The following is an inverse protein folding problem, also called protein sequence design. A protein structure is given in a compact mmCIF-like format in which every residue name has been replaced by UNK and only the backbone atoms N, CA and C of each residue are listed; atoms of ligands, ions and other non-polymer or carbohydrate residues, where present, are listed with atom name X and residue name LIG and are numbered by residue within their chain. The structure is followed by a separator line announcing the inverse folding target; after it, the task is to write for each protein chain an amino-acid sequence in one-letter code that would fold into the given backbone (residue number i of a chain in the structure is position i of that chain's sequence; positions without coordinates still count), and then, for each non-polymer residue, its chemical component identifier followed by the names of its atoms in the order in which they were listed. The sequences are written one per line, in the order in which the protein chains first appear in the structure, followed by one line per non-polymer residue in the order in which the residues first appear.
data_IF_639093970886
#
_entry.id   IF_639093970886
#
_cell.length_a   1.000
_cell.length_b   1.000
_cell.length_c   1.000
_cell.angle_alpha   90.00
_cell.angle_beta   90.00
_cell.angle_gamma   90.00
#
_symmetry.space_group_name_H-M   'P 1'
#
loop_
_entity.id
_entity.type
_entity.pdbx_description
1 polymer ?
#
# COMPACT_ATOMS: atom_id res chain seq x y z
N UNK A 1 -37.76 59.81 -1.06
CA UNK A 1 -36.31 60.06 -0.33
C UNK A 1 -36.55 58.57 0.88
N UNK A 2 -36.33 57.60 0.08
CA UNK A 2 -36.54 55.99 1.19
C UNK A 2 -35.51 56.26 2.16
N UNK A 3 -35.73 56.78 3.19
CA UNK A 3 -34.51 56.92 4.80
C UNK A 3 -34.56 55.05 5.21
N UNK A 4 -32.99 55.05 4.94
CA UNK A 4 -32.87 53.84 5.45
C UNK A 4 -32.78 53.42 6.85
N UNK A 5 -33.29 52.63 7.34
CA UNK A 5 -33.27 52.03 8.97
C UNK A 5 -31.96 52.95 9.29
N UNK A 6 -32.13 53.65 10.49
CA UNK A 6 -30.48 53.63 11.48
C UNK A 6 -31.02 52.70 12.20
N UNK A 7 -29.10 51.79 11.95
CA UNK A 7 -28.79 50.82 13.19
C UNK A 7 -28.86 50.95 14.03
N UNK A 8 -29.38 50.47 14.95
CA UNK A 8 -29.35 50.78 16.55
C UNK A 8 -27.72 50.52 17.20
N UNK A 9 -27.44 51.16 17.66
CA UNK A 9 -26.47 50.67 18.92
C UNK A 9 -26.14 49.61 19.30
N UNK A 10 -27.08 49.38 19.79
CA UNK A 10 -27.60 47.73 20.28
C UNK A 10 -27.04 46.36 19.37
N UNK A 11 -27.41 46.86 18.37
CA UNK A 11 -27.22 46.03 17.40
C UNK A 11 -25.92 45.77 16.63
N UNK A 12 -25.23 46.67 16.63
CA UNK A 12 -23.58 47.02 16.32
C UNK A 12 -22.38 46.04 17.20
N UNK A 13 -22.90 46.46 18.52
CA UNK A 13 -22.60 45.76 19.96
C UNK A 13 -22.53 44.24 19.70
N UNK A 14 -23.83 43.68 19.63
CA UNK A 14 -24.23 42.58 19.59
C UNK A 14 -23.72 41.70 18.03
N UNK A 15 -23.37 42.62 16.85
CA UNK A 15 -22.60 42.18 15.68
C UNK A 15 -21.02 41.61 16.01
N UNK A 16 -20.44 43.06 17.07
CA UNK A 16 -19.00 42.56 17.27
C UNK A 16 -18.87 41.66 17.93
N UNK A 17 -19.89 41.64 19.39
CA UNK A 17 -19.46 40.25 20.20
C UNK A 17 -19.54 38.63 19.35
N UNK A 18 -20.47 39.20 18.20
CA UNK A 18 -20.75 37.37 17.56
C UNK A 18 -19.27 37.34 16.44
N UNK A 19 -18.98 38.25 15.69
CA UNK A 19 -17.71 38.26 15.38
C UNK A 19 -16.43 37.97 15.98
N UNK A 20 -15.95 38.73 17.63
CA UNK A 20 -14.75 38.29 18.09
C UNK A 20 -15.49 36.68 19.19
N UNK A 21 -16.66 36.18 19.20
CA UNK A 21 -16.84 34.66 19.24
C UNK A 21 -16.39 34.12 18.20
N UNK A 22 -16.79 34.08 16.63
CA UNK A 22 -16.37 33.37 15.82
C UNK A 22 -15.05 33.38 15.41
N UNK A 23 -13.97 34.43 15.09
CA UNK A 23 -13.20 35.01 14.94
C UNK A 23 -12.18 33.90 16.54
N UNK A 24 -12.80 34.08 18.09
CA UNK A 24 -11.87 33.32 19.08
C UNK A 24 -12.10 31.87 18.85
N UNK A 25 -13.14 31.27 18.33
CA UNK A 25 -13.57 30.06 18.03
C UNK A 25 -12.69 29.52 16.60
N UNK A 26 -12.38 30.34 15.32
CA UNK A 26 -11.38 30.11 14.09
C UNK A 26 -9.99 29.92 14.69
N UNK A 27 -9.48 30.72 15.79
CA UNK A 27 -8.18 30.66 16.07
C UNK A 27 -8.12 29.39 17.05
N UNK A 28 -8.91 28.78 17.88
CA UNK A 28 -9.06 27.64 18.65
C UNK A 28 -8.62 26.55 17.56
N UNK A 29 -9.40 26.48 16.55
CA UNK A 29 -9.65 25.81 15.76
C UNK A 29 -8.51 25.37 14.86
N UNK A 30 -7.97 26.87 14.31
CA UNK A 30 -6.40 26.51 13.94
C UNK A 30 -5.44 25.93 15.10
N UNK A 31 -4.77 26.43 16.37
CA UNK A 31 -4.73 25.86 17.06
C UNK A 31 -4.53 24.31 17.42
N UNK A 32 -5.83 23.90 17.08
CA UNK A 32 -6.29 22.24 17.34
C UNK A 32 -5.58 21.64 15.80
N UNK A 33 -5.95 22.06 14.66
CA UNK A 33 -5.62 22.02 13.17
C UNK A 33 -3.94 21.81 13.52
N UNK A 34 -3.10 23.07 13.95
CA UNK A 34 -2.01 22.85 13.66
C UNK A 34 -1.34 21.74 14.73
N UNK A 35 -1.74 21.48 16.04
CA UNK A 35 -1.60 20.76 16.86
C UNK A 35 -1.49 19.16 16.45
N UNK A 36 -2.85 19.10 15.54
CA UNK A 36 -3.16 17.86 14.58
C UNK A 36 -1.87 17.11 13.74
N UNK A 37 -1.72 18.69 12.83
CA UNK A 37 -0.66 18.48 11.74
C UNK A 37 0.88 18.00 12.24
N UNK A 38 1.06 17.90 13.40
CA UNK A 38 2.55 18.06 14.35
C UNK A 38 2.48 16.68 15.56
N UNK A 39 0.92 16.20 15.68
CA UNK A 39 1.20 15.27 16.67
C UNK A 39 0.29 14.36 16.03
N UNK A 40 1.03 13.08 15.75
CA UNK A 40 0.27 11.77 15.36
C UNK A 40 -0.49 11.05 16.72
N UNK A 41 -0.55 11.28 17.96
CA UNK A 41 -1.15 10.75 18.92
C UNK A 41 -2.43 11.77 18.78
N UNK A 42 -2.04 13.12 18.72
CA UNK A 42 -3.32 14.33 18.76
C UNK A 42 -4.38 14.21 18.00
N UNK A 43 -3.83 13.85 16.26
CA UNK A 43 -4.66 13.48 15.33
C UNK A 43 -5.70 12.58 15.75
N UNK A 44 -4.91 11.05 15.82
CA UNK A 44 -5.65 10.04 16.29
C UNK A 44 -7.13 10.36 17.42
N UNK A 45 -6.45 11.48 18.63
CA UNK A 45 -7.71 11.37 19.53
C UNK A 45 -8.88 12.38 19.04
N UNK A 46 -8.67 13.16 17.79
CA UNK A 46 -9.08 13.91 17.26
C UNK A 46 -9.96 13.12 16.42
N UNK A 47 -9.67 11.79 15.66
CA UNK A 47 -10.47 11.23 14.42
C UNK A 47 -10.27 11.98 13.08
N UNK A 48 -10.94 10.95 11.92
CA UNK A 48 -10.75 11.35 10.55
C UNK A 48 -12.02 12.41 10.51
N UNK A 49 -13.44 12.23 10.87
CA UNK A 49 -14.70 12.98 10.60
C UNK A 49 -13.93 14.64 10.92
N UNK A 50 -14.04 14.87 12.12
CA UNK A 50 -14.23 16.10 12.92
C UNK A 50 -12.66 16.79 12.13
N UNK A 51 -11.17 15.90 11.44
CA UNK A 51 -10.20 16.44 11.12
C UNK A 51 -11.03 17.02 9.52
N UNK A 52 -11.70 16.52 9.27
CA UNK A 52 -11.99 16.81 7.55
C UNK A 52 -12.93 17.91 7.96
N UNK A 53 -13.95 18.21 8.76
CA UNK A 53 -14.75 19.64 9.14
C UNK A 53 -13.84 20.41 9.53
N UNK A 54 -12.85 20.34 10.38
CA UNK A 54 -11.90 21.26 10.85
C UNK A 54 -10.66 21.84 9.76
N UNK A 55 -10.21 20.59 9.00
CA UNK A 55 -9.72 21.34 7.75
C UNK A 55 -10.45 21.86 6.48
N UNK A 56 -11.68 21.28 6.06
CA UNK A 56 -12.82 22.48 5.65
C UNK A 56 -12.90 23.60 6.14
N UNK A 57 -13.17 23.87 7.68
CA UNK A 57 -13.53 25.37 8.31
C UNK A 57 -12.49 25.98 8.48
N UNK A 58 -10.81 25.85 7.72
CA UNK A 58 -9.62 26.92 7.84
C UNK A 58 -9.75 26.77 6.57
N UNK A 59 -9.75 26.07 5.34
CA UNK A 59 -9.43 26.07 4.23
C UNK A 59 -10.73 27.35 4.21
N UNK A 60 -11.48 27.18 3.85
CA UNK A 60 -12.91 28.42 4.37
C UNK A 60 -12.89 29.60 4.34
N UNK A 61 -11.87 29.44 5.46
CA UNK A 61 -11.49 30.89 6.56
C UNK A 61 -10.26 31.71 5.94
N UNK A 62 -9.11 30.80 5.57
CA UNK A 62 -8.30 31.41 4.61
C UNK A 62 -8.48 31.79 2.69
N UNK A 63 -9.22 31.11 2.63
CA UNK A 63 -10.27 31.61 1.05
C UNK A 63 -10.82 33.08 1.33
N UNK A 64 -11.55 32.78 2.80
CA UNK A 64 -12.40 34.36 2.58
C UNK A 64 -11.41 35.39 3.29
N UNK A 65 -9.88 35.10 4.11
CA UNK A 65 -9.07 36.26 4.12
C UNK A 65 -8.93 36.49 2.87
N UNK A 66 -8.00 35.74 1.79
CA UNK A 66 -7.87 35.95 0.46
C UNK A 66 -8.60 37.03 -0.16
N UNK A 67 -10.01 36.38 -0.30
CA UNK A 67 -11.50 37.45 -0.79
C UNK A 67 -11.08 38.46 -0.22
N UNK A 68 -11.05 38.87 0.71
CA UNK A 68 -11.06 40.31 1.73
C UNK A 68 -9.85 40.73 1.07
N UNK A 69 -8.74 40.41 1.20
CA UNK A 69 -7.68 41.38 0.66
C UNK A 69 -7.56 41.55 -0.93
N UNK A 70 -8.30 40.70 -1.78
CA UNK A 70 -8.37 40.75 -3.09
C UNK A 70 -9.12 42.26 -3.16
N UNK A 71 -10.31 42.07 -2.69
CA UNK A 71 -11.31 43.04 -2.71
C UNK A 71 -10.28 44.63 -2.23
N UNK A 72 -9.96 44.27 -1.24
CA UNK A 72 -9.38 45.58 -1.03
C UNK A 72 -8.13 46.28 -1.83
N UNK A 73 -7.31 45.63 -2.15
CA UNK A 73 -6.43 45.93 -2.77
C UNK A 73 -6.71 46.05 -4.36
N UNK A 74 -7.71 45.08 -5.16
CA UNK A 74 -8.46 45.01 -6.27
C UNK A 74 -7.64 44.04 -7.24
N UNK A 75 -6.82 43.30 -6.73
CA UNK A 75 -5.88 42.70 -6.66
C UNK A 75 -6.58 40.73 -6.52
N UNK A 76 -6.08 40.24 -7.44
CA UNK A 76 -7.21 39.01 -7.60
C UNK A 76 -5.79 37.94 -6.70
N UNK A 77 -5.67 37.78 -5.85
CA UNK A 77 -5.03 36.79 -4.83
C UNK A 77 -5.00 35.40 -4.96
N UNK A 78 -6.21 34.85 -5.27
CA UNK A 78 -6.85 33.61 -5.61
C UNK A 78 -6.01 32.81 -6.68
N UNK A 79 -5.74 33.73 -7.83
CA UNK A 79 -5.19 33.28 -8.75
C UNK A 79 -3.88 33.48 -9.17
N UNK A 80 -3.06 34.80 -8.12
CA UNK A 80 -1.88 34.36 -8.03
C UNK A 80 -1.62 33.39 -6.90
N UNK A 81 -2.20 32.76 -6.05
CA UNK A 81 -2.08 31.59 -5.11
C UNK A 81 -2.02 30.55 -6.00
N UNK A 82 -3.26 30.53 -6.83
CA UNK A 82 -3.05 29.46 -7.73
C UNK A 82 -1.74 28.90 -8.80
N UNK A 83 -1.18 30.41 -9.31
CA UNK A 83 0.13 30.51 -10.28
C UNK A 83 0.88 29.80 -9.25
N UNK A 84 1.08 30.64 -8.14
CA UNK A 84 2.65 30.17 -7.21
C UNK A 84 2.42 28.74 -6.96
N UNK A 85 1.45 27.93 -6.98
CA UNK A 85 1.35 26.74 -6.14
C UNK A 85 1.72 26.13 -7.75
N UNK A 86 1.49 26.13 -8.76
CA UNK A 86 1.67 25.20 -10.34
C UNK A 86 3.15 25.86 -10.54
N UNK A 87 3.65 27.18 -10.51
CA UNK A 87 5.03 27.11 -10.82
C UNK A 87 6.01 26.88 -9.54
N UNK A 88 5.37 26.20 -8.15
CA UNK A 88 6.59 26.22 -6.95
C UNK A 88 6.54 24.28 -7.41
N UNK A 89 5.49 24.03 -7.92
CA UNK A 89 5.03 22.23 -7.88
C UNK A 89 5.74 21.97 -9.33
N UNK A 90 6.17 22.84 -10.25
CA UNK A 90 7.35 22.52 -11.49
C UNK A 90 8.35 23.06 -10.94
N UNK A 91 9.33 23.17 -10.06
CA UNK A 91 10.21 23.28 -9.55
C UNK A 91 10.52 22.37 -8.36
N UNK A 92 9.88 21.78 -7.46
CA UNK A 92 9.98 20.81 -6.10
C UNK A 92 9.31 19.82 -6.82
N UNK A 93 9.93 18.39 -5.70
CA UNK A 93 9.54 17.14 -6.32
C UNK A 93 8.98 17.31 -4.54
N UNK A 94 8.15 17.12 -3.56
CA UNK A 94 7.77 17.04 -2.55
C UNK A 94 7.60 15.49 -2.23
N UNK A 95 7.31 14.49 -3.09
CA UNK A 95 7.05 13.26 -2.91
C UNK A 95 8.05 12.07 -3.20
N UNK A 96 8.93 12.48 -2.72
CA UNK A 96 10.43 11.07 -3.01
C UNK A 96 10.19 10.53 -1.30
N UNK A 97 9.92 9.19 -1.79
CA UNK A 97 9.94 7.92 -0.69
C UNK A 97 11.19 8.16 -0.03
N UNK A 98 11.10 7.82 1.06
CA UNK A 98 11.84 8.06 2.43
C UNK A 98 13.00 6.86 2.33
N UNK A 99 14.60 7.01 1.93
CA UNK A 99 15.12 6.01 1.90
C UNK A 99 15.92 5.96 3.40
N UNK A 100 16.30 4.87 4.13
CA UNK A 100 17.27 4.71 5.53
C UNK A 100 18.65 4.91 4.35
N UNK A 101 19.81 4.66 5.49
CA UNK A 101 20.83 4.57 5.40
C UNK A 101 21.57 3.28 5.67
N UNK A 102 21.65 2.42 4.77
CA UNK A 102 22.20 1.11 5.03
C UNK A 102 23.79 1.52 5.09
N UNK A 103 24.84 0.17 5.45
CA UNK A 103 26.28 0.01 5.43
C UNK A 103 26.46 0.72 4.06
N UNK A 104 27.63 1.55 4.06
CA UNK A 104 27.53 2.09 2.24
C UNK A 104 28.37 1.11 1.51
N UNK A 105 28.94 0.16 1.48
CA UNK A 105 29.68 -0.84 1.31
C UNK A 105 28.86 -1.63 0.61
N UNK A 106 27.55 -2.08 1.53
CA UNK A 106 26.92 -3.27 0.98
C UNK A 106 25.75 -2.92 -0.24
N UNK A 107 25.80 -3.31 -1.48
CA UNK A 107 24.66 -3.60 -2.27
C UNK A 107 23.73 -4.70 -2.12
N UNK A 108 22.73 -4.09 -0.79
CA UNK A 108 21.87 -5.50 -0.39
C UNK A 108 20.96 -6.22 -1.15
N UNK A 109 20.54 -5.51 -2.13
CA UNK A 109 19.56 -5.69 -3.14
C UNK A 109 20.02 -5.94 -4.48
N UNK A 110 21.36 -6.31 -5.23
CA UNK A 110 22.09 -7.05 -6.11
C UNK A 110 22.19 -7.88 -5.95
N UNK A 111 22.27 -8.84 -5.05
CA UNK A 111 22.81 -10.31 -4.48
C UNK A 111 21.58 -11.07 -4.11
N UNK A 112 20.25 -10.86 -4.27
CA UNK A 112 19.54 -11.38 -3.62
C UNK A 112 19.37 -12.91 -4.52
N UNK A 113 18.74 -13.91 -4.18
CA UNK A 113 18.43 -15.09 -4.37
C UNK A 113 17.30 -14.98 -5.20
N UNK A 114 17.66 -15.75 -6.48
CA UNK A 114 16.97 -15.87 -7.31
C UNK A 114 15.78 -17.64 -7.06
N UNK A 115 14.56 -17.20 -7.85
CA UNK A 115 12.95 -17.81 -7.48
C UNK A 115 13.76 -19.29 -7.55
N UNK A 116 14.06 -19.74 -8.97
CA UNK A 116 14.83 -21.34 -9.14
C UNK A 116 15.95 -21.44 -7.54
N UNK A 117 16.72 -20.81 -7.23
CA UNK A 117 17.78 -20.99 -5.89
C UNK A 117 16.89 -20.85 -4.48
N UNK A 118 15.81 -20.04 -4.68
CA UNK A 118 14.80 -20.23 -3.36
C UNK A 118 13.77 -21.33 -3.01
N UNK A 119 13.28 -21.64 -4.46
CA UNK A 119 12.83 -22.78 -4.42
C UNK A 119 13.71 -24.03 -3.93
N UNK A 120 14.71 -24.32 -4.54
CA UNK A 120 15.94 -25.88 -4.27
C UNK A 120 16.54 -25.59 -2.78
N UNK A 121 16.34 -24.38 -2.15
CA UNK A 121 16.56 -24.68 -0.83
C UNK A 121 15.64 -24.67 -0.13
N UNK A 122 14.04 -24.09 -0.11
CA UNK A 122 13.04 -24.15 0.19
C UNK A 122 12.81 -25.43 0.83
N UNK A 123 12.73 -26.43 -0.59
CA UNK A 123 12.36 -27.80 -1.02
C UNK A 123 13.44 -28.67 -0.23
N UNK A 124 14.51 -28.21 -0.27
CA UNK A 124 15.87 -28.92 0.35
C UNK A 124 15.46 -29.37 2.14
N UNK A 125 15.21 -28.02 2.35
CA UNK A 125 14.79 -28.12 4.10
C UNK A 125 13.58 -28.84 4.50
N UNK A 126 12.56 -29.47 3.55
CA UNK A 126 11.48 -30.10 3.34
C UNK A 126 11.76 -31.31 2.89
N UNK A 127 12.68 -32.29 2.31
CA UNK A 127 13.34 -33.19 1.68
C UNK A 127 12.36 -34.29 2.01
N UNK A 128 12.62 -34.51 3.87
CA UNK A 128 12.09 -35.90 4.44
C UNK A 128 10.85 -36.06 4.48
N UNK A 129 9.66 -34.98 4.36
CA UNK A 129 8.36 -34.62 3.96
C UNK A 129 8.29 -35.20 2.52
N UNK A 130 9.12 -34.35 1.52
CA UNK A 130 8.87 -34.89 0.21
C UNK A 130 8.81 -36.48 0.15
N UNK A 131 10.03 -37.05 0.22
CA UNK A 131 10.50 -38.88 0.40
C UNK A 131 9.33 -39.28 0.80
N UNK A 132 8.70 -39.02 1.98
CA UNK A 132 7.99 -39.91 2.66
C UNK A 132 6.94 -40.20 1.81
N UNK A 133 7.49 -41.63 1.51
CA UNK A 133 6.43 -42.87 0.88
C UNK A 133 4.59 -42.82 0.80
N UNK A 134 4.52 -42.73 2.20
CA UNK A 134 3.22 -42.49 2.78
C UNK A 134 2.50 -41.01 2.35
N UNK A 135 3.15 -40.01 2.01
CA UNK A 135 2.65 -38.96 1.43
C UNK A 135 2.22 -39.36 -0.64
N UNK A 136 0.84 -39.02 -0.77
CA UNK A 136 0.96 -38.97 -2.31
C UNK A 136 1.38 -37.97 -2.71
N UNK A 137 1.07 -36.72 -1.95
CA UNK A 137 1.00 -35.53 -2.69
C UNK A 137 1.58 -34.30 -1.56
N UNK A 138 2.19 -33.35 -2.14
CA UNK A 138 3.21 -32.64 -0.93
C UNK A 138 2.58 -30.98 -2.05
N UNK A 139 1.54 -30.12 -1.18
CA UNK A 139 0.74 -28.96 -1.20
C UNK A 139 2.04 -27.59 -1.16
N UNK A 140 2.19 -26.68 -2.24
CA UNK A 140 2.65 -25.73 -1.61
C UNK A 140 1.88 -24.14 -2.18
N UNK A 141 1.64 -23.69 -1.16
CA UNK A 141 0.72 -22.33 -1.24
C UNK A 141 1.47 -21.11 -1.44
N UNK A 142 0.74 -20.77 -2.62
CA UNK A 142 0.99 -19.36 -3.20
C UNK A 142 -0.70 -18.38 -2.37
N UNK A 143 -0.23 -17.20 -2.11
CA UNK A 143 -1.68 -16.76 -1.28
C UNK A 143 -1.85 -15.38 -2.24
N UNK A 144 -2.35 -15.10 -3.19
CA UNK A 144 -2.98 -13.76 -3.51
C UNK A 144 -4.28 -12.72 -2.71
N UNK A 145 -3.32 -11.72 -2.53
CA UNK A 145 -4.01 -10.91 -1.30
C UNK A 145 -5.07 -9.45 -2.26
N UNK A 146 -5.93 -9.13 -2.33
CA UNK A 146 -6.57 -8.33 -3.21
C UNK A 146 -6.47 -6.80 -2.26
N UNK A 147 -6.64 -5.67 -2.97
CA UNK A 147 -6.49 -4.39 -2.54
C UNK A 147 -7.77 -4.12 -2.24
N UNK A 148 -7.84 -2.83 -0.82
CA UNK A 148 -9.64 -2.74 -0.61
C UNK A 148 -9.39 -2.11 0.75
N UNK A 149 -8.01 -1.45 0.58
CA UNK A 149 -7.87 -0.15 2.03
C UNK A 149 -7.57 -1.30 3.08
N UNK A 150 -8.14 -0.59 4.70
CA UNK A 150 -7.63 -1.26 5.38
C UNK A 150 -8.76 -2.55 5.90
N UNK A 151 -9.84 -2.33 5.19
CA UNK A 151 -10.51 -3.54 5.41
C UNK A 151 -10.03 -4.71 4.83
N UNK A 152 -9.51 -4.79 3.39
CA UNK A 152 -8.68 -5.45 3.14
C UNK A 152 -7.55 -6.20 3.97
N UNK A 153 -6.98 -5.71 3.91
CA UNK A 153 -5.79 -5.18 5.63
C UNK A 153 -6.08 -6.56 6.46
N UNK A 154 -7.13 -6.15 6.81
CA UNK A 154 -7.79 -6.65 8.24
C UNK A 154 -8.39 -8.50 7.83
N UNK A 155 -8.87 -8.21 6.50
CA UNK A 155 -9.51 -9.79 6.29
C UNK A 155 -8.70 -10.38 5.76
N UNK A 156 -7.42 -10.08 5.08
CA UNK A 156 -6.32 -10.73 4.30
C UNK A 156 -5.44 -11.54 6.13
N UNK A 157 -5.11 -10.04 6.57
CA UNK A 157 -4.39 -11.13 7.92
C UNK A 157 -5.35 -11.78 8.78
N UNK A 158 -6.43 -11.75 8.92
CA UNK A 158 -7.32 -12.38 10.08
C UNK A 158 -7.72 -13.58 9.62
N UNK A 159 -7.94 -14.01 7.89
CA UNK A 159 -7.63 -14.97 7.62
C UNK A 159 -6.74 -16.15 7.32
N UNK A 160 -5.85 -15.56 7.15
CA UNK A 160 -4.13 -16.33 7.07
C UNK A 160 -3.78 -16.81 8.71
N UNK A 161 -3.94 -15.64 9.76
CA UNK A 161 -4.62 -16.37 10.91
C UNK A 161 -4.82 -17.04 11.38
N UNK A 162 -6.11 -17.37 10.83
CA UNK A 162 -6.78 -18.06 11.19
C UNK A 162 -6.76 -19.65 10.61
N UNK A 163 -6.33 -19.60 9.16
CA UNK A 163 -5.47 -20.98 8.57
C UNK A 163 -4.05 -21.23 9.10
N UNK A 164 -3.05 -20.51 9.73
CA UNK A 164 -2.41 -21.03 10.62
C UNK A 164 -2.48 -21.38 12.10
N UNK A 165 -3.57 -20.63 12.74
CA UNK A 165 -3.45 -21.64 13.83
C UNK A 165 -4.68 -23.13 13.56
N UNK A 166 -5.48 -22.99 12.66
CA UNK A 166 -6.33 -23.89 12.72
C UNK A 166 -5.27 -25.57 12.26
N UNK A 167 -4.74 -24.67 11.31
CA UNK A 167 -3.95 -26.11 10.89
C UNK A 167 -2.64 -26.32 11.26
N UNK A 168 -2.53 -25.64 12.92
CA UNK A 168 -1.68 -25.48 14.04
C UNK A 168 -0.02 -25.62 13.15
N UNK A 169 0.07 -24.60 12.65
CA UNK A 169 1.46 -24.61 11.22
C UNK A 169 1.34 -25.16 10.56
N UNK A 170 0.57 -26.13 9.78
CA UNK A 170 1.36 -26.86 8.64
C UNK A 170 1.16 -26.12 7.66
N UNK A 171 0.26 -24.54 7.47
CA UNK A 171 -0.12 -23.66 6.65
C UNK A 171 1.15 -23.23 6.11
N UNK A 172 1.87 -22.40 7.41
CA UNK A 172 3.05 -21.48 7.18
C UNK A 172 4.32 -22.59 6.94
N UNK A 173 4.28 -24.11 7.36
CA UNK A 173 5.39 -24.55 7.03
C UNK A 173 5.39 -24.80 5.19
N UNK A 174 4.20 -24.82 4.55
CA UNK A 174 4.03 -25.01 3.51
C UNK A 174 3.70 -23.57 2.32
N UNK A 175 3.88 -22.76 3.17
CA UNK A 175 3.36 -21.53 2.65
C UNK A 175 4.67 -20.87 1.43
N UNK A 176 4.74 -20.60 0.56
CA UNK A 176 6.04 -20.67 -0.60
C UNK A 176 5.46 -18.85 -0.99
N UNK A 177 4.61 -18.43 -0.61
CA UNK A 177 4.70 -17.08 -1.64
C UNK A 177 3.43 -16.51 -0.67
N UNK A 178 3.74 -14.39 -0.50
CA UNK A 178 2.63 -13.81 -0.31
C UNK A 178 2.67 -13.02 -1.16
N UNK A 179 1.53 -12.88 -2.33
CA UNK A 179 1.41 -11.92 -3.45
C UNK A 179 0.14 -10.66 -2.95
N UNK A 180 0.47 -9.63 -3.02
CA UNK A 180 -0.54 -8.73 -2.89
C UNK A 180 -0.61 -7.44 -3.40
N UNK A 181 -1.23 -6.59 -3.33
CA UNK A 181 -1.68 -5.28 -3.97
C UNK A 181 -2.53 -4.42 -2.64
N UNK A 182 -1.62 -2.72 -2.14
CA UNK A 182 -2.49 -2.23 -1.38
C UNK A 182 -2.61 -2.77 -0.05
N UNK A 183 -4.24 -2.65 0.81
CA UNK A 183 -4.15 -3.18 1.48
C UNK A 183 -4.17 -4.74 2.20
N UNK A 184 -3.97 -5.61 0.70
CA UNK A 184 -3.95 -6.87 0.88
C UNK A 184 -2.15 -6.86 1.11
N UNK A 185 -1.82 -6.23 0.57
CA UNK A 185 0.23 -6.33 0.65
C UNK A 185 0.31 -5.93 2.58
N UNK A 186 -0.66 -4.79 3.15
CA UNK A 186 -0.68 -4.58 4.25
C UNK A 186 -0.83 -6.13 5.07
N UNK A 187 -1.91 -6.66 4.81
CA UNK A 187 -2.27 -7.72 5.50
C UNK A 187 -1.26 -8.77 5.54
N UNK A 188 -0.65 -9.44 4.32
CA UNK A 188 0.34 -10.29 4.41
C UNK A 188 1.17 -10.00 5.36
N UNK A 189 1.50 -8.39 5.35
CA UNK A 189 2.81 -7.89 5.88
C UNK A 189 2.77 -8.34 7.16
N UNK A 190 1.33 -7.75 7.92
CA UNK A 190 0.86 -7.82 9.08
C UNK A 190 0.93 -9.40 9.82
N UNK A 191 0.83 -10.35 8.87
CA UNK A 191 0.73 -11.89 9.01
C UNK A 191 2.15 -11.78 9.49
N UNK A 192 2.90 -12.01 7.96
CA UNK A 192 3.95 -11.94 8.06
C UNK A 192 5.03 -11.62 9.35
N UNK A 193 4.87 -10.48 10.14
CA UNK A 193 5.01 -9.57 11.06
C UNK A 193 4.66 -10.62 12.10
N UNK A 194 3.52 -10.83 12.63
CA UNK A 194 3.05 -11.84 13.68
C UNK A 194 3.48 -13.06 13.59
N UNK A 195 3.37 -13.88 12.47
CA UNK A 195 4.18 -15.65 12.42
C UNK A 195 5.05 -15.72 12.90
N UNK A 196 6.21 -14.56 12.20
CA UNK A 196 7.66 -14.93 12.80
C UNK A 196 7.94 -14.68 14.50
N UNK A 197 6.57 -14.29 15.18
CA UNK A 197 6.49 -14.40 16.95
C UNK A 197 6.46 -15.90 17.05
N UNK A 198 6.56 -16.79 16.54
CA UNK A 198 5.73 -17.93 17.07
C UNK A 198 4.69 -18.59 18.50
N UNK A 199 3.86 -17.05 18.73
CA UNK A 199 3.45 -17.58 19.55
C UNK A 199 1.60 -17.29 18.85
N UNK A 200 1.08 -18.39 18.41
CA UNK A 200 0.00 -19.00 17.59
C UNK A 200 -1.51 -18.81 18.07
N UNK A 201 -1.10 -18.91 19.63
CA UNK A 201 -2.16 -18.50 20.66
C UNK A 201 -2.74 -17.16 20.47
N UNK A 202 -2.11 -15.86 20.20
CA UNK A 202 -2.27 -14.42 20.52
C UNK A 202 -2.04 -13.87 18.83
N UNK A 203 -1.85 -14.59 18.13
CA UNK A 203 -2.12 -14.18 16.43
C UNK A 203 -2.71 -13.37 15.82
N UNK A 204 -3.94 -14.04 16.06
CA UNK A 204 -5.59 -13.48 15.42
C UNK A 204 -5.62 -12.55 15.87
N UNK A 205 -5.47 -12.51 17.57
CA UNK A 205 -5.24 -11.27 18.19
C UNK A 205 -4.65 -10.50 17.86
N UNK A 206 -3.58 -10.41 17.69
CA UNK A 206 -2.46 -9.42 17.24
C UNK A 206 -2.45 -8.31 16.19
N UNK A 207 -2.68 -9.22 15.08
CA UNK A 207 -2.84 -8.87 14.19
C UNK A 207 -4.09 -7.62 13.76
N UNK A 208 -5.20 -8.28 14.40
CA UNK A 208 -6.72 -7.60 14.79
C UNK A 208 -6.26 -6.46 15.28
N UNK A 209 -5.75 -6.28 16.64
CA UNK A 209 -5.38 -5.29 17.03
C UNK A 209 -4.71 -4.01 16.68
N UNK A 210 -3.29 -5.14 15.85
CA UNK A 210 -2.96 -3.41 14.99
C UNK A 210 -3.43 -3.09 13.55
N UNK A 211 -4.45 -4.03 12.92
CA UNK A 211 -5.24 -3.32 12.13
C UNK A 211 -6.47 -2.50 12.39
N UNK A 212 -6.54 -2.51 13.74
CA UNK A 212 -7.88 -1.98 14.07
C UNK A 212 -7.53 -0.50 14.65
N UNK A 213 -6.20 0.09 14.55
CA UNK A 213 -5.47 1.18 14.78
C UNK A 213 -6.02 2.61 13.85
N UNK A 214 -6.39 3.38 14.35
CA UNK A 214 -6.38 4.49 13.00
C UNK A 214 -5.52 5.01 12.31
N UNK A 215 -5.07 4.44 11.04
CA UNK A 215 -3.74 4.76 10.45
C UNK A 215 -4.49 6.11 9.10
N UNK A 216 -5.76 6.56 9.25
CA UNK A 216 -6.21 7.43 8.33
C UNK A 216 -5.93 9.24 8.87
N UNK A 217 -6.20 8.99 9.89
CA UNK A 217 -5.91 10.57 10.67
C UNK A 217 -5.03 11.37 10.16
N UNK A 218 -3.57 11.07 10.57
CA UNK A 218 -2.80 11.62 10.37
C UNK A 218 -2.17 11.75 8.91
N UNK A 219 -2.37 10.85 8.10
CA UNK A 219 -2.86 11.54 6.33
C UNK A 219 -3.86 12.15 5.85
N UNK A 220 -4.62 12.48 6.86
CA UNK A 220 -5.95 13.43 6.38
C UNK A 220 -5.60 14.60 6.26
N UNK A 221 -4.91 15.14 7.95
CA UNK A 221 -4.70 16.29 8.17
C UNK A 221 -3.46 17.44 7.37
N UNK A 222 -2.50 15.75 6.81
CA UNK A 222 -1.73 16.26 6.33
C UNK A 222 -1.62 16.85 4.72
N UNK A 223 -2.92 15.83 3.98
CA UNK A 223 -3.61 15.93 2.61
C UNK A 223 -4.47 17.50 2.61
N UNK A 224 -5.12 17.27 3.83
CA UNK A 224 -5.98 18.63 3.28
C UNK A 224 -5.58 20.10 4.32
N UNK A 225 -4.05 20.15 4.68
CA UNK A 225 -3.34 21.33 5.21
C UNK A 225 -1.89 21.61 4.47
N UNK A 226 -1.14 20.91 5.68
CA UNK A 226 0.58 21.21 4.33
C UNK A 226 0.70 20.70 3.38
N UNK A 227 0.36 19.97 2.33
CA UNK A 227 0.53 19.13 1.28
C UNK A 227 -0.12 20.34 0.28
N UNK A 228 -1.39 20.63 0.39
CA UNK A 228 -1.55 21.69 -0.22
C UNK A 228 -0.59 23.13 -0.41
N UNK A 229 -0.10 23.18 0.77
CA UNK A 229 1.27 23.89 0.30
C UNK A 229 2.44 24.29 0.08
N UNK A 230 3.07 22.53 0.09
CA UNK A 230 4.44 21.99 0.09
C UNK A 230 4.97 22.37 -1.69
N UNK A 231 4.54 22.61 -2.39
CA UNK A 231 5.36 23.42 -3.95
C UNK A 231 5.81 24.86 -3.62
N UNK A 232 5.04 25.35 -2.62
CA UNK A 232 5.89 27.20 -2.17
C UNK A 232 7.23 26.88 -1.21
N UNK A 233 7.01 25.84 -0.57
CA UNK A 233 8.06 25.63 0.68
C UNK A 233 9.67 24.95 -0.15
N UNK A 234 10.22 26.00 0.05
CA UNK A 234 11.83 25.24 -0.46
C UNK A 234 12.68 24.38 0.36
N UNK A 235 11.81 24.34 2.08
CA UNK A 235 12.41 23.31 2.39
C UNK A 235 10.95 22.47 3.04
N UNK A 236 10.66 21.26 3.11
CA UNK A 236 10.26 20.67 3.79
C UNK A 236 9.88 20.57 5.09
N UNK A 237 9.39 21.45 5.55
CA UNK A 237 9.11 21.94 7.42
C UNK A 237 8.41 20.38 7.53
N UNK A 238 7.61 19.82 6.79
CA UNK A 238 6.46 19.00 7.25
C UNK A 238 6.19 17.73 5.94
N UNK A 239 6.95 16.32 6.22
CA UNK A 239 6.77 15.82 5.33
C UNK A 239 5.26 15.26 4.30
N UNK A 240 4.45 14.65 3.66
CA UNK A 240 3.86 14.52 3.09
C UNK A 240 3.11 13.04 3.64
N UNK A 241 1.70 13.40 3.07
CA UNK A 241 1.09 12.46 3.76
C UNK A 241 1.23 10.95 3.56
N UNK A 242 2.00 10.39 2.61
CA UNK A 242 2.15 8.89 2.60
C UNK A 242 3.51 8.83 3.28
N UNK A 243 4.23 9.70 3.60
CA UNK A 243 5.03 9.32 5.41
C UNK A 243 4.48 9.42 6.21
N UNK A 244 3.25 10.21 6.98
CA UNK A 244 2.19 10.32 7.47
C UNK A 244 1.63 8.61 7.80
N UNK A 245 1.65 8.39 6.75
CA UNK A 245 0.97 7.11 6.30
C UNK A 245 1.58 5.95 7.49
N UNK A 246 2.85 6.63 7.13
CA UNK A 246 4.19 5.14 7.02
C UNK A 246 4.34 5.27 8.54
N UNK A 247 4.46 6.78 9.60
CA UNK A 247 4.58 6.88 10.71
C UNK A 247 3.35 6.08 11.76
N UNK A 248 2.08 6.73 10.82
CA UNK A 248 1.19 5.76 11.82
C UNK A 248 1.20 4.05 11.53
N UNK A 249 1.99 3.49 10.78
CA UNK A 249 1.59 2.00 10.57
C UNK A 249 2.91 1.90 11.58
N UNK A 250 4.13 2.68 11.80
CA UNK A 250 5.17 2.39 12.39
C UNK A 250 5.58 2.98 14.21
N UNK A 251 3.93 3.20 13.98
CA UNK A 251 3.95 4.19 15.58
C UNK A 251 2.14 4.04 16.20
N UNK A 252 1.96 2.59 16.99
CA UNK A 252 0.56 2.45 17.40
C UNK A 252 0.67 2.71 18.73
N UNK A 253 -0.26 3.06 19.13
CA UNK A 253 -0.33 3.52 20.82
C UNK A 253 0.08 2.70 21.60
N UNK A 254 -0.31 0.68 21.80
CA UNK A 254 0.68 -0.08 22.31
C UNK A 254 1.11 -0.68 21.47
N UNK A 255 2.26 -0.34 21.13
CA UNK A 255 3.42 -0.97 20.75
C UNK A 255 3.07 -2.78 20.37
N UNK A 256 3.47 -3.31 19.36
CA UNK A 256 3.43 -4.93 19.19
C UNK A 256 5.16 -5.51 18.30
N UNK A 257 3.88 -6.69 18.04
CA UNK A 257 5.73 -7.18 17.25
C UNK A 257 5.31 -6.39 15.74
N UNK A 258 4.66 -6.23 15.59
CA UNK A 258 4.09 -5.98 13.87
C UNK A 258 4.65 -4.43 13.93
N UNK A 259 4.18 -3.49 14.73
CA UNK A 259 4.70 -2.41 14.73
C UNK A 259 6.47 -2.21 14.52
N UNK A 260 6.68 -2.72 15.82
CA UNK A 260 8.47 -3.02 15.46
C UNK A 260 8.72 -3.43 14.18
N UNK A 261 8.17 -4.38 13.57
CA UNK A 261 8.55 -5.18 12.21
C UNK A 261 8.27 -3.70 11.19
N UNK A 262 7.70 -3.17 11.55
CA UNK A 262 7.00 -2.09 10.39
C UNK A 262 8.37 -0.87 10.37
N UNK A 263 9.21 -0.60 11.44
CA UNK A 263 10.40 0.08 11.90
C UNK A 263 11.11 -0.23 10.79
N UNK A 264 11.70 -2.05 10.81
CA UNK A 264 12.52 -2.42 10.41
C UNK A 264 12.73 -2.15 8.74
N UNK A 265 14.10 -2.64 8.19
CA UNK A 265 14.65 -2.12 6.87
C UNK A 265 14.16 -3.41 6.17
N UNK A 266 13.81 -3.58 4.98
CA UNK A 266 13.50 -4.69 3.96
C UNK A 266 14.16 -5.29 3.72
N UNK A 267 15.42 -5.23 4.20
CA UNK A 267 16.88 -5.90 3.50
C UNK A 267 16.53 -6.77 5.09
N UNK A 268 16.54 -6.67 6.33
CA UNK A 268 16.35 -7.52 7.21
C UNK A 268 15.25 -9.22 6.78
N UNK A 269 14.41 -8.69 6.08
CA UNK A 269 13.79 -9.41 4.90
C UNK A 269 14.58 -10.49 4.45
N UNK A 270 15.55 -10.50 4.03
CA UNK A 270 16.49 -11.44 3.21
C UNK A 270 17.65 -11.98 4.44
N UNK A 271 17.91 -11.64 5.48
CA UNK A 271 18.90 -12.45 6.13
C UNK A 271 18.29 -13.61 6.48
N UNK A 272 18.75 -14.74 6.29
CA UNK A 272 18.40 -15.98 6.25
C UNK A 272 19.21 -16.50 7.89
N UNK A 273 19.48 -16.04 8.63
CA UNK A 273 20.00 -16.37 9.91
C UNK A 273 18.74 -17.41 10.76
N UNK A 274 18.25 -17.17 10.57
CA UNK A 274 17.14 -18.41 11.66
C UNK A 274 17.03 -19.43 10.96
N UNK A 275 18.09 -20.01 11.61
CA UNK A 275 18.17 -21.38 11.25
C UNK A 275 17.08 -22.44 11.12
N UNK A 276 16.02 -21.85 11.28
CA UNK A 276 14.56 -22.96 11.51
C UNK A 276 13.77 -23.20 10.34
N UNK A 277 13.69 -22.44 9.28
CA UNK A 277 12.93 -22.29 7.75
C UNK A 277 13.19 -21.23 7.27
N UNK A 278 12.93 -21.62 5.37
CA UNK A 278 13.32 -20.64 4.37
C UNK A 278 11.90 -19.46 4.62
N UNK A 279 11.98 -18.62 4.63
CA UNK A 279 11.13 -17.71 4.57
C UNK A 279 9.99 -17.96 3.41
N UNK A 280 8.88 -17.58 3.61
CA UNK A 280 7.80 -17.20 1.99
C UNK A 280 8.29 -16.38 1.52
N UNK A 281 8.67 -16.22 0.00
CA UNK A 281 8.26 -14.82 -1.11
C UNK A 281 7.40 -13.93 -0.40
N UNK A 282 7.47 -12.61 -0.24
CA UNK A 282 6.89 -11.84 -0.17
C UNK A 282 7.02 -10.68 -1.43
N UNK A 283 5.72 -10.69 -2.10
CA UNK A 283 5.17 -9.33 -3.40
C UNK A 283 4.81 -8.34 -2.71
N UNK A 284 5.35 -7.30 -2.88
CA UNK A 284 4.46 -6.11 -2.92
C UNK A 284 4.53 -5.48 -3.97
N UNK A 285 3.07 -5.32 -4.68
CA UNK A 285 3.43 -4.74 -5.99
C UNK A 285 3.01 -3.56 -6.19
N UNK A 286 3.13 -3.07 -6.83
CA UNK A 286 2.99 -1.45 -7.27
C UNK A 286 2.74 -1.46 -8.88
N UNK A 287 2.43 -0.45 -8.69
CA UNK A 287 2.79 0.40 -10.64
C UNK A 287 3.27 1.59 -10.85
N UNK A 288 4.73 1.38 -11.86
CA UNK A 288 4.87 2.85 -12.29
C UNK A 288 3.95 3.45 -13.34
N UNK A 289 3.89 4.71 -12.79
CA UNK A 289 2.90 6.15 -13.05
C UNK A 289 3.09 6.39 -14.50
N UNK A 290 4.67 6.28 -14.96
CA UNK A 290 4.77 6.67 -16.36
C UNK A 290 4.26 6.16 -17.53
N UNK A 291 4.02 4.68 -17.27
CA UNK A 291 3.65 3.53 -18.36
C UNK A 291 3.09 2.26 -17.75
N UNK A 292 2.64 2.62 -16.86
CA UNK A 292 1.73 1.67 -16.40
C UNK A 292 2.42 0.16 -15.93
N UNK A 293 3.83 0.20 -16.18
CA UNK A 293 4.43 -1.12 -16.21
C UNK A 293 4.10 -1.73 -14.98
N UNK A 294 3.50 -3.18 -14.38
CA UNK A 294 4.02 -3.62 -13.08
C UNK A 294 4.80 -3.76 -12.62
N UNK A 295 5.38 -3.38 -11.65
CA UNK A 295 6.10 -3.34 -10.31
C UNK A 295 6.14 -4.05 -8.96
N UNK A 296 7.10 -4.40 -8.46
CA UNK A 296 7.20 -5.12 -7.52
C UNK A 296 8.41 -5.09 -6.05
N UNK A 297 8.32 -5.08 -4.85
CA UNK A 297 9.01 -5.31 -3.89
C UNK A 297 9.41 -6.69 -3.62
N UNK A 298 9.99 -7.12 -3.64
CA UNK A 298 10.83 -8.56 -3.20
C UNK A 298 11.89 -9.47 -2.51
N UNK A 299 11.75 -10.12 -1.20
CA UNK A 299 13.00 -10.49 -0.96
C UNK A 299 13.69 -11.32 -1.96
N UNK A 300 13.02 -11.82 -3.15
CA UNK A 300 13.62 -12.36 -4.25
C UNK A 300 13.75 -11.41 -5.06
N UNK A 301 15.39 -11.70 -6.36
CA UNK A 301 15.66 -10.94 -7.34
C UNK A 301 14.70 -11.55 -8.46
N UNK A 302 14.27 -10.34 -8.86
CA UNK A 302 13.53 -9.80 -10.08
C UNK A 302 14.02 -10.22 -11.08
N UNK A 303 14.28 -11.10 -12.03
CA UNK A 303 14.97 -10.65 -13.11
C UNK A 303 13.73 -11.37 -14.57
N UNK A 304 14.51 -10.27 -15.72
CA UNK A 304 13.83 -10.46 -17.04
C UNK A 304 13.19 -11.76 -17.34
N UNK A 305 14.12 -13.36 -17.07
CA UNK A 305 13.72 -14.42 -17.81
C UNK A 305 12.74 -15.02 -17.12
N UNK A 306 12.37 -14.67 -15.78
CA UNK A 306 11.33 -15.16 -15.53
C UNK A 306 10.01 -13.99 -15.30
N UNK A 307 10.29 -13.09 -14.89
CA UNK A 307 9.37 -11.79 -14.46
C UNK A 307 8.96 -10.89 -16.01
N UNK A 308 9.32 -10.93 -17.03
CA UNK A 308 9.33 -10.54 -18.11
C UNK A 308 9.71 -8.95 -17.67
N UNK A 309 8.68 -7.99 -18.11
CA UNK A 309 9.18 -6.68 -18.20
C UNK A 309 8.72 -5.76 -16.89
N UNK A 310 8.24 -6.75 -15.64
CA UNK A 310 7.98 -6.40 -14.23
C UNK A 310 9.54 -5.49 -13.51
N UNK A 311 8.76 -4.58 -13.17
CA UNK A 311 10.18 -3.78 -12.38
C UNK A 311 10.72 -4.10 -11.32
N UNK A 312 11.75 -4.28 -11.21
CA UNK A 312 12.32 -4.65 -9.20
C UNK A 312 12.77 -3.31 -8.97
N UNK A 313 11.72 -2.74 -8.14
CA UNK A 313 11.99 -1.20 -7.60
C UNK A 313 13.03 -1.28 -6.80
N UNK A 314 13.21 -2.20 -5.87
CA UNK A 314 14.35 -2.40 -4.73
C UNK A 314 16.37 -2.68 -6.26
N UNK A 315 16.23 -2.77 -6.84
CA UNK A 315 17.57 -1.95 -7.62
C UNK A 315 17.58 -1.15 -8.43
N UNK A 316 16.55 -0.60 -7.84
CA UNK A 316 16.33 1.04 -7.79
C UNK A 316 17.48 1.53 -7.15
N UNK A 317 17.51 1.12 -5.73
CA UNK A 317 18.33 1.80 -4.86
C UNK A 317 19.57 1.97 -5.13
N UNK A 318 20.63 2.67 -4.65
CA UNK A 318 21.97 3.00 -4.40
C UNK A 318 22.62 1.79 -3.77
N UNK A 319 23.85 1.81 -3.81
CA UNK A 319 24.72 1.51 -2.61
C UNK A 319 24.29 1.71 -1.13
N UNK A 320 24.22 1.28 -0.46
CA UNK A 320 24.17 1.97 0.98
C UNK A 320 22.67 2.63 0.72
N UNK A 321 22.22 2.23 0.75
CA UNK A 321 20.50 3.07 0.65
C UNK A 321 19.37 1.29 1.25
N UNK A 322 18.56 1.66 1.73
CA UNK A 322 17.27 0.52 2.24
C UNK A 322 16.35 1.22 2.10
N UNK A 323 14.83 0.56 2.40
CA UNK A 323 13.95 0.96 2.84
C UNK A 323 12.67 0.50 3.61
N UNK A 324 12.24 0.90 4.44
CA UNK A 324 11.60 0.72 5.32
C UNK A 324 10.68 -0.60 4.73
N UNK A 325 10.07 -1.59 6.03
CA UNK A 325 9.08 -2.92 5.79
C UNK A 325 7.46 -1.90 5.79
N UNK A 326 7.48 -0.63 6.39
CA UNK A 326 6.07 0.47 6.17
C UNK A 326 5.84 1.10 5.05
N UNK A 327 7.81 1.43 4.34
CA UNK A 327 7.80 2.74 3.35
C UNK A 327 7.19 1.42 1.86
N UNK A 328 7.32 -0.08 1.59
CA UNK A 328 7.54 -0.68 1.07
C UNK A 328 6.19 -0.80 0.90
N UNK A 329 5.45 -1.26 2.20
CA UNK A 329 4.11 -1.20 1.88
C UNK A 329 3.14 -0.03 1.86
N UNK A 330 3.46 1.18 1.86
CA UNK A 330 3.17 1.98 1.34
C UNK A 330 3.77 2.59 0.17
N UNK A 331 4.24 2.25 -0.27
CA UNK A 331 4.45 2.25 -1.97
C UNK A 331 3.83 1.77 -2.60
N UNK A 332 3.06 0.29 -2.56
CA UNK A 332 2.35 -0.69 -2.98
C UNK A 332 0.53 -0.14 -2.82
N UNK A 333 0.80 0.78 -2.06
CA UNK A 333 -0.66 2.01 -1.01
C UNK A 333 -1.18 3.15 -1.71
N UNK A 334 -0.15 3.39 -2.61
CA UNK A 334 -0.43 4.67 -2.90
C UNK A 334 -1.62 4.75 -4.06
N UNK A 335 -3.18 4.73 -3.30
CA UNK A 335 -4.16 5.04 -3.93
C UNK A 335 -4.26 6.53 -4.47
N UNK A 336 -5.19 6.44 -5.90
CA UNK A 336 -5.50 7.75 -6.68
C UNK A 336 -5.80 9.01 -5.69
N UNK A 337 -5.15 10.18 -5.82
CA UNK A 337 -5.95 11.45 -4.88
C UNK A 337 -5.49 11.25 -3.33
N UNK A 338 -5.49 9.99 -2.53
CA UNK A 338 -5.59 9.93 -1.49
C UNK A 338 -3.75 9.97 -0.87
N UNK A 339 -3.32 8.91 -1.96
CA UNK A 339 -1.46 9.31 -1.76
C UNK A 339 -0.85 9.35 -2.93
N UNK A 340 0.19 10.63 -2.87
CA UNK A 340 1.14 10.70 -3.87
C UNK A 340 1.70 9.94 -4.34
N UNK A 341 2.08 9.66 -5.89
CA UNK A 341 2.88 9.11 -6.52
C UNK A 341 4.06 8.94 -5.83
N UNK A 342 5.25 7.89 -5.16
CA UNK A 342 6.44 8.25 -4.58
C UNK A 342 6.97 7.81 -5.49
N UNK A 343 8.18 8.73 -5.47
CA UNK A 343 9.44 9.32 -6.75
C UNK A 343 10.88 8.35 -6.10
N UNK A 344 11.01 7.51 -6.83
CA UNK A 344 12.56 6.90 -6.85
C UNK A 344 13.33 7.17 -7.91
N UNK A 345 14.18 7.75 -7.69
CA UNK A 345 15.37 8.22 -9.16
C UNK A 345 14.44 8.47 -10.24
N UNK A 346 13.37 9.45 -10.17
CA UNK A 346 12.61 10.33 -11.12
C UNK A 346 12.06 8.93 -11.63
N UNK A 347 11.41 7.70 -11.30
CA UNK A 347 10.30 6.89 -11.62
C UNK A 347 9.32 7.06 -10.22
N UNK A 348 8.10 7.08 -10.54
CA UNK A 348 7.39 6.97 -9.76
C UNK A 348 6.38 5.82 -9.74
N UNK A 349 6.13 5.89 -8.60
CA UNK A 349 5.46 4.57 -8.28
C UNK A 349 3.59 4.82 -7.64
N UNK A 350 3.01 4.32 -8.01
CA UNK A 350 1.30 4.35 -7.60
C UNK A 350 1.04 2.78 -6.95
N UNK A 351 -0.30 2.71 -6.40
CA UNK A 351 -1.07 1.52 -6.07
C UNK A 351 -0.75 0.01 -6.97
N UNK A 352 -0.62 -0.96 -6.49
CA UNK A 352 -0.35 -2.25 -7.44
C UNK A 352 -1.86 -2.49 -8.03
N UNK A 353 -2.63 -2.39 -7.09
CA UNK A 353 -4.11 -2.37 -7.94
C UNK A 353 -4.62 -1.58 -8.82
N UNK A 354 -3.40 -0.49 -10.02
CA UNK A 354 -3.76 0.14 -11.08
C UNK A 354 -3.24 -0.75 -11.90
N UNK A 355 -2.55 -2.03 -11.95
CA UNK A 355 -1.98 -3.09 -13.10
C UNK A 355 -2.68 -4.61 -12.80
N UNK A 356 -2.98 -4.85 -10.96
CA UNK A 356 -3.26 -6.20 -10.35
C UNK A 356 -3.08 -6.00 -9.15
N UNK A 357 -4.66 -5.98 -8.98
CA UNK A 357 -4.92 -5.91 -7.42
C UNK A 357 -4.98 -7.23 -6.76
N UNK A 358 -4.64 -8.67 -7.46
CA UNK A 358 -4.75 -9.36 -6.80
C UNK A 358 -3.28 -9.75 -6.14
N UNK A 359 -2.20 -9.32 -7.31
CA UNK A 359 -0.98 -10.09 -7.32
C UNK A 359 -0.93 -11.71 -8.26
N UNK A 360 -1.94 -11.65 -9.06
CA UNK A 360 -2.22 -12.88 -9.38
C UNK A 360 -1.08 -13.02 -10.44
N UNK A 361 -0.83 -11.78 -11.26
CA UNK A 361 0.15 -11.67 -12.15
C UNK A 361 1.82 -11.85 -11.91
N UNK A 362 2.15 -11.54 -10.91
CA UNK A 362 3.82 -11.89 -10.72
C UNK A 362 3.51 -13.73 -10.02
N UNK A 363 2.86 -14.53 -9.49
CA UNK A 363 2.34 -15.60 -9.19
C UNK A 363 2.29 -16.67 -10.11
N UNK A 364 1.78 -15.78 -11.14
CA UNK A 364 1.83 -16.95 -12.27
C UNK A 364 2.96 -16.85 -13.13
N UNK A 365 4.01 -16.12 -13.15
CA UNK A 365 4.91 -16.16 -13.63
C UNK A 365 6.01 -17.00 -12.94
N UNK A 366 5.67 -16.73 -11.31
CA UNK A 366 6.96 -17.87 -10.91
C UNK A 366 6.21 -19.37 -10.78
N UNK A 367 4.60 -19.71 -10.82
CA UNK A 367 4.32 -20.88 -11.14
C UNK A 367 4.70 -21.61 -12.47
N UNK A 368 4.77 -20.77 -13.24
CA UNK A 368 4.95 -20.90 -15.23
C UNK A 368 6.20 -21.62 -14.96
N UNK A 369 7.56 -21.04 -14.30
CA UNK A 369 9.27 -21.15 -14.14
C UNK A 369 9.05 -22.52 -13.30
N UNK A 370 8.38 -22.49 -12.21
CA UNK A 370 8.60 -23.62 -11.04
C UNK A 370 8.14 -24.86 -12.41
N UNK A 371 7.20 -24.58 -12.34
CA UNK A 371 6.78 -26.18 -13.12
C UNK A 371 7.51 -26.46 -14.42
N UNK A 372 7.83 -25.83 -15.19
CA UNK A 372 8.95 -25.78 -16.35
C UNK A 372 10.19 -26.38 -15.78
N UNK A 373 10.87 -26.14 -14.23
CA UNK A 373 11.83 -26.84 -13.63
C UNK A 373 11.55 -27.94 -13.13
N UNK A 374 10.33 -28.35 -12.69
CA UNK A 374 9.84 -29.65 -12.09
C UNK A 374 9.74 -30.65 -13.47
N UNK A 375 9.13 -30.31 -14.52
CA UNK A 375 8.84 -31.16 -15.89
C UNK A 375 10.39 -31.19 -16.27
N UNK A 376 11.54 -30.53 -16.35
CA UNK A 376 12.65 -30.33 -16.81
C UNK A 376 13.41 -31.66 -15.65
N UNK A 377 13.53 -31.36 -14.36
CA UNK A 377 13.80 -32.60 -13.51
C UNK A 377 12.85 -33.82 -13.73
N UNK A 378 11.56 -34.08 -13.82
CA UNK A 378 10.83 -35.50 -14.12
C UNK A 378 11.36 -36.22 -15.59
N UNK A 379 11.88 -34.95 -16.25
CA UNK A 379 12.74 -35.73 -17.61
C UNK A 379 13.48 -36.42 -17.27
N UNK A 380 14.69 -35.88 -16.37
CA UNK A 380 15.84 -36.46 -17.01
C UNK A 380 15.25 -37.34 -15.80
N UNK A 381 14.67 -37.84 -14.40
CA UNK A 381 14.16 -38.53 -13.37
C UNK A 381 12.71 -38.52 -13.25
N UNK A 382 12.07 -39.65 -13.97
CA UNK A 382 10.69 -39.81 -13.55
C UNK A 382 10.34 -40.16 -12.54
N UNK A 383 11.11 -40.87 -11.22
CA UNK A 383 10.93 -40.75 -9.93
C UNK A 383 11.29 -39.82 -8.92
N UNK A 384 11.80 -38.77 -9.84
CA UNK A 384 12.38 -37.64 -8.50
C UNK A 384 11.02 -36.82 -7.86
N UNK A 385 11.09 -36.50 -6.61
CA UNK A 385 10.42 -36.32 -5.44
C UNK A 385 9.54 -35.05 -5.83
N UNK A 386 10.19 -34.44 -6.65
CA UNK A 386 9.27 -33.37 -7.46
C UNK A 386 7.70 -33.57 -8.26
N UNK A 387 7.27 -34.78 -8.22
CA UNK A 387 6.53 -35.70 -8.43
C UNK A 387 5.48 -35.29 -7.84
N UNK A 388 5.45 -35.16 -6.84
CA UNK A 388 4.73 -35.32 -5.43
C UNK A 388 4.55 -33.75 -5.34
N UNK A 389 5.07 -32.35 -5.95
CA UNK A 389 4.68 -31.19 -5.80
C UNK A 389 3.58 -30.56 -6.49
N UNK A 390 2.37 -30.24 -5.42
CA UNK A 390 1.26 -29.67 -6.08
C UNK A 390 0.89 -27.76 -5.45
N UNK A 391 0.91 -27.16 -6.47
CA UNK A 391 0.69 -25.63 -6.51
C UNK A 391 -0.71 -25.37 -5.93
N UNK A 392 -0.48 -24.85 -5.25
CA UNK A 392 -2.34 -24.34 -4.37
C UNK A 392 -1.78 -22.89 -4.62
N UNK A 393 -2.95 -22.34 -4.84
CA UNK A 393 -3.39 -20.91 -4.84
C UNK A 393 -4.17 -20.34 -3.88
N UNK A 394 -4.50 -19.75 -2.74
CA UNK A 394 -5.34 -18.62 -1.76
C UNK A 394 -5.69 -17.78 -2.45
N UNK A 395 -6.56 -17.47 -3.42
CA UNK A 395 -7.32 -15.86 -3.25
C UNK A 395 -8.14 -15.78 -2.59
N UNK A 396 -7.26 -14.48 -1.47
CA UNK A 396 -8.15 -13.85 -0.89
C UNK A 396 -8.75 -12.54 -0.96
N UNK A 397 -10.14 -13.04 -1.77
CA UNK A 397 -10.65 -11.53 -2.11
C UNK A 397 -11.34 -10.37 -1.51
N UNK A 398 -11.01 -9.51 -1.74
CA UNK A 398 -12.00 -8.22 -0.75
C UNK A 398 -13.32 -8.30 -1.05
N UNK A 399 -13.91 -8.71 -2.34
CA UNK A 399 -15.47 -8.73 -2.68
C UNK A 399 -15.97 -10.04 -3.32
N UNK A 400 -17.48 -10.26 -2.92
CA UNK A 400 -17.27 -11.44 -3.78
C UNK A 400 -17.74 -11.26 -5.30
N UNK A 401 -17.30 -12.66 -5.87
CA UNK A 401 -17.79 -12.17 -7.85
C UNK A 401 -18.69 -11.75 -7.84
N UNK A 402 -19.16 -10.28 -8.30
CA UNK A 402 -20.44 -9.95 -8.59
C UNK A 402 -19.90 -9.94 -10.39
N UNK A 403 -20.98 -10.34 -10.93
CA UNK A 403 -21.62 -10.28 -12.42
C UNK A 403 -20.99 -8.73 -12.75
N UNK A 404 -20.47 -8.08 -13.64
CA UNK A 404 -20.44 -6.96 -14.36
C UNK A 404 -21.68 -6.22 -14.82
N UNK A 405 -22.17 -6.00 -13.95
CA UNK A 405 -23.97 -5.10 -14.35
C UNK A 405 -23.22 -3.85 -15.24
N UNK A 406 -23.39 -4.17 -16.85
CA UNK A 406 -23.41 -2.66 -17.41
C UNK A 406 -23.96 -1.91 -17.50
N UNK A 407 -23.91 -0.42 -16.81
CA UNK A 407 -24.57 0.35 -16.45
C UNK A 407 -24.74 1.34 -17.98
N UNK A 408 -25.92 2.34 -18.09
CA UNK A 408 -26.07 2.62 -18.92
C UNK A 408 -25.39 4.27 -18.83
N UNK A 409 -25.02 4.62 -19.80
CA UNK A 409 -23.99 6.01 -19.64
C UNK A 409 -25.20 6.97 -19.94
N UNK A 410 -25.47 8.16 -19.53
CA UNK A 410 -26.21 9.42 -19.75
C UNK A 410 -25.29 10.20 -20.94
N UNK A 411 -25.91 9.95 -22.29
CA UNK A 411 -25.30 10.89 -23.83
C UNK A 411 -24.31 12.29 -23.33
N UNK A 412 -25.42 12.54 -22.37
CA UNK A 412 -24.80 14.32 -21.80
C UNK A 412 -23.10 14.31 -21.19
N UNK A 413 -22.86 12.92 -20.80
CA UNK A 413 -21.79 13.27 -19.88
C UNK A 413 -20.99 12.13 -20.65
N UNK A 414 -21.01 11.65 -21.60
CA UNK A 414 -19.98 10.81 -21.64
C UNK A 414 -18.76 11.58 -22.67
N UNK A 415 -18.52 12.22 -23.01
CA UNK A 415 -17.23 12.98 -23.12
C UNK A 415 -16.53 12.52 -22.15
N UNK A 416 -17.35 13.10 -21.47
CA UNK A 416 -16.41 13.40 -20.15
C UNK A 416 -16.05 12.60 -19.27
N UNK A 417 -17.05 11.81 -19.42
CA UNK A 417 -16.86 10.38 -18.06
C UNK A 417 -16.08 8.83 -18.99
N UNK A 418 -16.34 9.66 -20.21
CA UNK A 418 -15.56 7.80 -20.99
C UNK A 418 -14.25 7.77 -20.65
N UNK A 419 -12.87 8.76 -20.84
CA UNK A 419 -12.03 8.49 -20.11
C UNK A 419 -11.45 7.91 -19.24
N UNK A 420 -12.22 8.48 -18.14
CA UNK A 420 -12.28 8.20 -16.42
C UNK A 420 -12.43 6.94 -16.16
N UNK A 421 -14.07 6.46 -17.10
CA UNK A 421 -14.16 5.68 -16.71
C UNK A 421 -13.87 4.21 -17.28
N UNK A 422 -13.03 4.46 -18.78
CA UNK A 422 -12.48 3.87 -19.32
C UNK A 422 -11.25 3.02 -18.92
N UNK A 423 -10.56 3.98 -18.05
CA UNK A 423 -9.26 3.73 -17.48
C UNK A 423 -9.54 3.34 -15.97
N UNK A 424 -10.61 3.85 -15.23
CA UNK A 424 -11.12 2.55 -13.97
C UNK A 424 -11.49 1.18 -14.15
N UNK A 425 -12.54 1.19 -15.27
CA UNK A 425 -12.55 -0.08 -15.58
C UNK A 425 -11.65 -1.02 -16.41
N UNK A 426 -10.32 -0.65 -17.06
CA UNK A 426 -9.64 -1.33 -17.75
C UNK A 426 -8.52 -1.62 -16.49
N UNK A 427 -8.29 -1.27 -14.86
CA UNK A 427 -7.50 -1.68 -13.86
C UNK A 427 -8.11 -3.00 -13.73
N UNK A 428 -9.62 -3.25 -13.39
CA UNK A 428 -10.96 -4.01 -13.10
C UNK A 428 -10.48 -5.09 -13.89
N UNK A 429 -10.61 -5.36 -14.94
CA UNK A 429 -10.28 -5.59 -16.02
C UNK A 429 -8.75 -7.00 -16.08
N UNK A 430 -8.18 -5.55 -16.31
CA UNK A 430 -6.53 -6.29 -15.89
C UNK A 430 -6.35 -7.16 -14.86
N UNK A 431 -6.73 -7.24 -13.80
CA UNK A 431 -6.64 -8.01 -12.78
C UNK A 431 -7.85 -8.86 -12.91
N UNK A 432 -8.65 -8.97 -13.16
CA UNK A 432 -9.14 -10.14 -13.76
C UNK A 432 -8.93 -11.34 -15.32
N UNK A 433 -8.24 -10.45 -15.72
CA UNK A 433 -7.44 -10.93 -16.72
C UNK A 433 -6.31 -12.04 -16.28
N UNK A 434 -5.37 -11.16 -15.59
CA UNK A 434 -4.07 -12.09 -14.47
C UNK A 434 -4.75 -12.92 -13.65
N UNK A 435 -6.23 -13.00 -13.04
CA UNK A 435 -7.12 -13.82 -12.10
C UNK A 435 -6.74 -14.95 -13.42
N UNK A 436 -7.53 -15.13 -14.53
CA UNK A 436 -8.35 -16.13 -15.63
C UNK A 436 -7.06 -16.77 -16.29
N UNK A 437 -5.42 -16.09 -16.46
CA UNK A 437 -4.77 -16.68 -16.86
C UNK A 437 -4.00 -17.31 -16.06
N UNK A 438 -3.86 -17.34 -14.45
CA UNK A 438 -3.35 -17.83 -13.44
C UNK A 438 -4.41 -19.48 -13.35
N UNK A 439 -5.43 -19.30 -13.10
CA UNK A 439 -6.18 -20.08 -13.27
C UNK A 439 -6.46 -21.42 -14.18
N UNK A 440 -6.46 -20.62 -15.85
CA UNK A 440 -6.51 -21.29 -16.35
C UNK A 440 -4.86 -22.79 -16.51
N UNK A 441 -3.76 -21.69 -16.21
CA UNK A 441 -2.46 -22.01 -16.26
C UNK A 441 -2.36 -23.43 -15.20
N UNK A 442 -3.08 -23.31 -13.98
CA UNK A 442 -3.15 -24.21 -13.21
C UNK A 442 -4.39 -25.46 -13.26
N UNK A 443 -5.43 -25.46 -13.89
CA UNK A 443 -6.34 -26.31 -14.95
C UNK A 443 -5.78 -26.71 -15.61
N UNK A 444 -4.34 -26.44 -16.72
CA UNK A 444 -3.61 -27.41 -17.52
C UNK A 444 -2.81 -28.11 -17.15
N UNK A 445 -2.19 -27.41 -15.90
CA UNK A 445 -1.20 -28.81 -15.20
C UNK A 445 -1.92 -29.77 -14.41
N UNK A 446 -2.97 -29.73 -14.16
CA UNK A 446 -3.86 -30.32 -13.61
C UNK A 446 -4.76 -30.98 -14.32
N UNK A 447 -4.63 -30.95 -15.57
CA UNK A 447 -5.44 -32.02 -16.11
C UNK A 447 -5.15 -33.33 -16.75
N UNK A 448 -6.01 -33.88 -15.49
CA UNK A 448 -6.05 -35.60 -15.89
C UNK A 448 -5.63 -36.15 -14.31
N UNK A 449 -5.89 -35.14 -13.51
CA UNK A 449 -6.01 -35.30 -11.82
C UNK A 449 -7.54 -35.29 -11.49
N UNK A 450 -8.49 -35.19 -12.60
CA UNK A 450 -9.75 -34.86 -11.65
C UNK A 450 -10.55 -35.94 -12.50
#
# INVERSE_FOLDING_TARGET
RHSFPTRRSSDLQTEKNIFFLFVSFSFIGLIVYVSAILSLAFSRYITSLPIIFLSFGILLGAGNILALFSNKQKINFHFIFIVALIVGGYFTEPHHVVLSKSDPEKEVYKNRQQLKAHFKDWITERKLKLEDETRKEYPIYFVLADGGASRSAYWTASVLSRLEIETKGIFSEKLFCLSGASGGSLGNMAFYAAYHNNNRDTLLREVQQYLSNDFLSFPLVRLMGPDILLPLLPVQIVRDRAVALEQAMKSIPQENSISRFMKKDFSELLNQDDKERKKPIVCINCTRMQDGSPAVLSNIEVNKEVFGNRIDVLKLLNKGEDISVATSVVLGARFPYFSPAGSIKNQYFVDGGYFDNSGAGVVHEMILELQKMINDSLLINPNHPYKKIKFNVIHIANQPSEEIKIQKIHPLINDLAAPIKTIIGSYASQTNINDLRLYKNLLEIYKGDT
#
